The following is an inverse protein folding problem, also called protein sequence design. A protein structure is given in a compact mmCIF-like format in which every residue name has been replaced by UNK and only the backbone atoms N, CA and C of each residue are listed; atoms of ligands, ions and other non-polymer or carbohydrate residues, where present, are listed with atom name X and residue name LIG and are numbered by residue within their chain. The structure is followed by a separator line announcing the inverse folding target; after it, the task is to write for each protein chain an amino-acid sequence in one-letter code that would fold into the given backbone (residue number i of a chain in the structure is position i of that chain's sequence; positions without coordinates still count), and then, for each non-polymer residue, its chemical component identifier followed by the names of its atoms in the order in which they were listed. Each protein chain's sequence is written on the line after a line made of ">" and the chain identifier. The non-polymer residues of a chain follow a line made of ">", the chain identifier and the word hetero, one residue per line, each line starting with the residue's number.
data_IF_678498682802
#
_entry.id   IF_678498682802
#
_cell.length_a   1.000
_cell.length_b   1.000
_cell.length_c   1.000
_cell.angle_alpha   90.00
_cell.angle_beta   90.00
_cell.angle_gamma   90.00
#
_symmetry.space_group_name_H-M   'P 1'
#
loop_
_entity.id
_entity.type
_entity.pdbx_description
1 polymer ?
#
# COMPACT_ATOMS: atom_id res chain seq x y z
N UNK A 1 3.02 -44.13 3.01
CA UNK A 1 2.37 -43.21 4.19
C UNK A 1 3.35 -42.79 5.13
N UNK A 2 4.03 -43.42 5.38
CA UNK A 2 5.37 -43.16 6.31
C UNK A 2 5.70 -41.95 6.47
N UNK A 3 6.74 -42.32 5.36
CA UNK A 3 7.72 -40.99 5.13
C UNK A 3 6.72 -39.53 4.71
N UNK A 4 5.42 -39.66 3.60
CA UNK A 4 5.06 -38.60 4.12
C UNK A 4 4.27 -37.78 5.36
N UNK A 5 4.47 -38.55 6.34
CA UNK A 5 3.96 -38.00 7.34
C UNK A 5 4.95 -37.43 8.63
N UNK A 6 5.94 -37.98 8.18
CA UNK A 6 7.63 -37.49 8.51
C UNK A 6 7.77 -36.09 7.71
N UNK A 7 7.46 -36.12 6.17
CA UNK A 7 7.71 -34.75 5.41
C UNK A 7 6.66 -33.75 5.80
N UNK A 8 5.58 -34.00 6.31
CA UNK A 8 4.27 -33.00 6.41
C UNK A 8 4.88 -32.43 8.47
N UNK A 9 5.79 -33.28 9.09
CA UNK A 9 6.41 -33.03 10.58
C UNK A 9 5.51 -33.92 11.77
N UNK A 10 5.16 -35.17 11.58
CA UNK A 10 4.29 -35.91 11.86
C UNK A 10 5.57 -36.47 12.85
N UNK A 11 5.57 -36.64 13.98
CA UNK A 11 7.09 -37.55 14.59
C UNK A 11 6.28 -38.68 14.37
N UNK A 12 7.44 -40.12 14.41
CA UNK A 12 7.30 -41.82 14.22
C UNK A 12 6.26 -41.50 15.73
N UNK A 13 6.44 -40.95 16.67
CA UNK A 13 5.82 -41.41 18.19
C UNK A 13 4.10 -41.27 17.66
N UNK A 14 3.98 -40.04 16.96
CA UNK A 14 2.74 -39.35 16.68
C UNK A 14 2.25 -40.68 15.75
N UNK A 15 3.01 -40.97 14.83
CA UNK A 15 2.34 -41.91 13.45
C UNK A 15 1.68 -43.40 13.84
N UNK A 16 2.97 -43.69 14.92
CA UNK A 16 2.32 -45.36 15.40
C UNK A 16 1.07 -45.25 15.83
N UNK A 17 0.88 -43.82 17.24
CA UNK A 17 -0.08 -44.64 17.86
C UNK A 17 -1.32 -43.10 18.01
N UNK A 18 -1.01 -42.75 16.60
CA UNK A 18 -2.74 -42.36 15.58
C UNK A 18 -3.22 -43.47 14.70
N UNK A 19 -4.55 -43.72 14.72
CA UNK A 19 -5.27 -44.08 13.45
C UNK A 19 -4.90 -43.57 11.79
N UNK A 20 -5.26 -44.27 11.01
CA UNK A 20 -5.12 -43.97 9.65
C UNK A 20 -5.48 -42.77 9.18
N UNK A 21 -6.69 -42.88 9.91
CA UNK A 21 -7.31 -41.45 9.53
C UNK A 21 -7.41 -40.04 10.16
N UNK A 22 -6.31 -40.09 11.16
CA UNK A 22 -6.21 -39.14 11.71
C UNK A 22 -4.80 -38.72 11.27
N UNK A 23 -3.64 -39.29 10.46
CA UNK A 23 -3.14 -39.46 9.88
C UNK A 23 -3.29 -38.69 8.46
N UNK A 24 -3.69 -39.03 7.85
CA UNK A 24 -4.96 -38.24 6.74
C UNK A 24 -4.95 -37.08 7.34
N UNK A 25 -6.04 -36.99 8.38
CA UNK A 25 -6.29 -35.43 8.50
C UNK A 25 -5.30 -34.45 8.82
N UNK A 26 -4.12 -34.60 9.30
CA UNK A 26 -2.92 -34.29 9.49
C UNK A 26 -2.03 -33.37 8.38
N UNK A 27 -1.91 -34.74 7.44
CA UNK A 27 -1.02 -34.08 6.49
C UNK A 27 -2.09 -33.09 5.74
N UNK A 28 -3.88 -33.60 5.55
CA UNK A 28 -4.62 -32.78 4.84
C UNK A 28 -4.18 -31.24 5.13
N UNK A 29 -4.25 -31.25 6.53
CA UNK A 29 -4.08 -29.89 7.45
C UNK A 29 -2.64 -29.31 6.75
N UNK A 30 -1.98 -29.87 7.06
CA UNK A 30 -0.34 -29.25 6.59
C UNK A 30 -0.53 -29.09 5.27
N UNK A 31 -1.22 -29.95 4.11
CA UNK A 31 -1.45 -29.15 2.61
C UNK A 31 -2.16 -28.02 2.60
N UNK A 32 -2.84 -28.13 3.75
CA UNK A 32 -3.57 -26.16 2.84
C UNK A 32 -2.84 -25.64 3.84
N UNK A 33 -2.33 -25.51 4.77
CA UNK A 33 -1.25 -24.27 5.40
C UNK A 33 -0.02 -24.12 4.52
N UNK A 34 0.47 -25.28 4.09
CA UNK A 34 1.82 -25.09 2.91
C UNK A 34 1.13 -24.30 1.76
N UNK A 35 -0.23 -25.06 1.11
CA UNK A 35 -0.41 -23.85 0.16
C UNK A 35 -1.05 -22.83 0.12
N UNK A 36 -1.48 -22.30 1.32
CA UNK A 36 -1.75 -21.06 2.13
C UNK A 36 -0.34 -20.16 1.61
N UNK A 37 0.87 -20.46 2.36
CA UNK A 37 1.68 -20.24 2.29
C UNK A 37 2.74 -20.06 1.33
N UNK A 38 2.43 -20.98 0.95
CA UNK A 38 2.92 -20.80 -1.03
C UNK A 38 1.87 -19.98 -1.77
N UNK A 39 0.91 -19.63 -1.70
CA UNK A 39 0.89 -18.41 -2.61
C UNK A 39 0.43 -17.00 -2.13
N UNK A 40 0.82 -17.31 -0.73
CA UNK A 40 1.17 -15.68 0.17
C UNK A 40 2.38 -15.06 -0.15
N UNK A 41 3.56 -15.94 -0.42
CA UNK A 41 4.86 -15.93 -1.16
C UNK A 41 4.89 -15.82 -2.07
N UNK A 42 4.03 -16.18 -3.27
CA UNK A 42 3.67 -15.57 -4.71
C UNK A 42 3.68 -14.64 -4.98
N UNK A 43 2.11 -13.94 -3.87
CA UNK A 43 2.00 -13.08 -3.82
C UNK A 43 2.94 -11.83 -3.67
N UNK A 44 3.27 -12.01 -2.77
CA UNK A 44 4.55 -11.22 -2.24
C UNK A 44 5.59 -10.98 -2.72
N UNK A 45 6.06 -11.68 -3.92
CA UNK A 45 7.17 -11.94 -4.97
C UNK A 45 6.31 -10.88 -5.84
N UNK A 46 5.03 -11.39 -6.31
CA UNK A 46 4.67 -10.72 -7.55
C UNK A 46 4.31 -9.48 -7.04
N UNK A 47 3.78 -8.81 -6.11
CA UNK A 47 3.57 -7.03 -5.68
C UNK A 47 5.39 -6.24 -5.71
N UNK A 48 6.11 -7.61 -4.88
CA UNK A 48 7.46 -6.38 -4.95
C UNK A 48 7.81 -6.27 -6.40
N UNK A 49 7.64 -7.21 -6.95
CA UNK A 49 8.24 -7.11 -8.50
C UNK A 49 7.56 -6.03 -9.16
N UNK A 50 6.03 -6.18 -9.25
CA UNK A 50 5.44 -4.62 -9.69
C UNK A 50 5.53 -3.53 -8.77
N UNK A 51 6.30 -3.04 -8.27
CA UNK A 51 6.35 -2.74 -7.63
C UNK A 51 7.54 -1.66 -7.79
N UNK A 52 8.50 -2.41 -7.82
CA UNK A 52 10.27 -2.21 -8.61
C UNK A 52 10.05 -1.71 -10.02
N UNK A 53 8.89 -2.76 -10.65
CA UNK A 53 8.72 -2.16 -12.13
C UNK A 53 8.36 -0.70 -12.79
N UNK A 54 7.34 -0.16 -11.62
CA UNK A 54 6.60 1.34 -11.37
C UNK A 54 7.34 2.10 -11.26
N UNK A 55 8.55 1.63 -10.14
CA UNK A 55 9.80 2.50 -9.55
C UNK A 55 10.54 3.03 -10.54
N UNK A 56 11.26 1.92 -11.54
CA UNK A 56 11.71 2.00 -12.47
C UNK A 56 11.35 2.65 -14.01
N UNK A 57 9.82 2.54 -14.35
CA UNK A 57 9.23 2.80 -15.25
C UNK A 57 9.17 4.91 -15.06
N UNK A 58 8.74 4.73 -13.17
CA UNK A 58 8.94 6.49 -12.66
C UNK A 58 10.71 6.78 -13.02
N UNK A 59 11.54 6.14 -12.87
CA UNK A 59 12.69 6.80 -12.97
C UNK A 59 13.52 6.90 -14.37
N UNK A 60 12.40 6.34 -15.49
CA UNK A 60 12.77 6.30 -16.61
C UNK A 60 12.61 7.58 -17.25
N UNK A 61 11.09 7.81 -17.26
CA UNK A 61 9.93 8.46 -17.83
C UNK A 61 9.69 9.97 -17.01
N UNK A 62 10.48 9.76 -15.77
CA UNK A 62 10.20 11.15 -14.61
C UNK A 62 8.88 11.61 -14.46
N UNK A 63 7.85 10.91 -14.28
CA UNK A 63 6.50 10.68 -14.58
C UNK A 63 5.49 9.70 -14.21
N UNK A 64 4.96 9.72 -12.84
CA UNK A 64 4.53 8.53 -12.06
C UNK A 64 4.23 9.24 -10.84
N UNK A 65 3.50 8.37 -10.07
CA UNK A 65 3.09 8.36 -8.58
C UNK A 65 3.98 7.23 -8.26
N UNK A 66 4.60 7.36 -7.24
CA UNK A 66 5.10 6.13 -6.43
C UNK A 66 3.99 5.36 -5.42
N UNK A 67 3.84 3.97 -6.10
CA UNK A 67 2.69 2.98 -5.66
C UNK A 67 3.02 3.10 -4.16
N UNK A 68 1.19 3.18 -3.79
CA UNK A 68 1.09 3.16 -1.83
C UNK A 68 0.66 1.57 -1.62
N UNK A 69 1.17 1.46 -0.44
CA UNK A 69 0.96 0.01 0.12
C UNK A 69 -0.10 -0.31 0.45
N UNK A 70 -1.22 0.93 0.53
CA UNK A 70 -2.65 0.40 0.80
C UNK A 70 -3.55 0.55 -0.79
N UNK A 71 -2.61 0.85 -2.21
CA UNK A 71 -3.22 0.09 -3.34
C UNK A 71 -3.41 -1.10 -3.69
N UNK A 72 -2.57 -2.29 -2.46
CA UNK A 72 -2.39 -3.23 -2.61
C UNK A 72 -2.90 -4.25 -1.33
N UNK A 73 -3.06 -3.30 -0.06
CA UNK A 73 -3.83 -4.05 1.19
C UNK A 73 -4.43 -3.01 1.17
N UNK A 74 -6.36 -2.41 0.58
CA UNK A 74 -6.63 -1.52 1.08
C UNK A 74 -7.15 -1.44 2.25
N UNK A 75 -7.85 -2.75 2.92
CA UNK A 75 -8.35 -2.89 4.05
C UNK A 75 -7.56 -2.88 4.94
N UNK A 76 -6.21 -3.46 5.11
CA UNK A 76 -5.43 -3.56 5.87
C UNK A 76 -4.66 -1.97 6.63
N UNK A 77 -4.55 -1.30 5.58
CA UNK A 77 -3.81 -0.10 5.28
C UNK A 77 -5.32 1.56 5.21
N UNK A 78 -6.12 1.12 5.55
CA UNK A 78 -7.53 2.33 5.09
C UNK A 78 -7.56 3.67 6.26
N UNK A 79 -6.63 3.30 6.91
CA UNK A 79 -6.78 4.23 8.74
C UNK A 79 -5.33 5.54 8.21
N UNK A 80 -4.52 4.42 7.34
CA UNK A 80 -3.16 5.41 6.73
C UNK A 80 -3.50 6.31 5.39
N UNK A 81 -4.39 5.35 4.35
CA UNK A 81 -4.94 5.99 3.63
C UNK A 81 -5.86 7.39 3.78
N UNK A 82 -6.37 7.28 4.22
CA UNK A 82 -7.53 8.37 4.99
C UNK A 82 -6.76 9.45 5.83
N UNK A 83 -5.11 9.69 6.46
CA UNK A 83 -4.65 10.70 7.21
C UNK A 83 -3.97 10.93 5.69
N UNK A 84 -3.34 10.45 4.98
CA UNK A 84 -2.09 10.89 3.97
C UNK A 84 -3.61 11.80 3.49
N UNK A 85 -4.91 11.29 3.04
CA UNK A 85 -6.05 12.11 2.27
C UNK A 85 -6.00 13.16 2.84
N UNK A 86 -6.58 13.19 4.11
CA UNK A 86 -6.61 14.71 4.97
C UNK A 86 -5.12 15.44 5.01
N UNK A 87 -4.24 14.83 4.78
CA UNK A 87 -3.07 15.95 5.27
C UNK A 87 -2.82 16.96 3.54
N UNK A 88 -3.08 15.76 2.58
CA UNK A 88 -2.72 16.14 1.25
C UNK A 88 -3.95 17.31 0.72
N UNK A 89 -5.12 17.01 1.63
CA UNK A 89 -6.14 18.30 1.60
C UNK A 89 -5.88 19.61 2.61
N UNK A 90 -5.33 19.51 3.45
CA UNK A 90 -4.84 20.48 4.75
C UNK A 90 -3.96 21.23 3.35
N UNK A 91 -2.96 20.56 2.80
CA UNK A 91 -1.88 20.97 2.40
C UNK A 91 -2.42 21.44 0.76
N UNK A 92 -3.15 21.28 0.56
CA UNK A 92 -4.23 21.73 -1.10
C UNK A 92 -4.73 23.58 -0.43
N UNK A 93 -5.02 23.19 0.57
CA UNK A 93 -5.97 24.75 1.32
C UNK A 93 -5.38 25.44 1.81
N UNK A 94 -4.11 25.22 2.42
CA UNK A 94 -3.38 26.12 2.69
C UNK A 94 -2.51 26.61 1.45
N UNK A 95 -2.24 26.04 0.45
CA UNK A 95 -1.87 26.51 -0.81
C UNK A 95 -2.71 27.58 -1.59
N UNK A 96 -3.87 27.22 -1.61
CA UNK A 96 -5.24 28.03 -2.09
C UNK A 96 -5.12 29.31 -1.36
N UNK A 97 -5.44 29.37 0.32
CA UNK A 97 -5.06 30.30 1.23
C UNK A 97 -3.94 31.26 0.55
N UNK A 98 -2.71 30.72 0.45
CA UNK A 98 -1.34 31.63 -0.22
C UNK A 98 -1.77 32.15 -1.21
N UNK A 99 -2.23 31.66 -2.50
CA UNK A 99 -2.92 32.11 -3.49
C UNK A 99 -3.53 33.00 -3.44
N UNK A 100 -5.02 32.99 -2.58
CA UNK A 100 -5.72 33.97 -2.29
C UNK A 100 -5.15 35.03 -1.85
N UNK A 101 -4.36 35.01 -1.26
CA UNK A 101 -3.77 35.85 -0.17
C UNK A 101 -2.80 37.00 -1.06
N UNK A 102 -2.07 36.61 -2.21
CA UNK A 102 -1.33 37.09 -3.17
C UNK A 102 -1.97 37.74 -4.34
N UNK A 103 -2.93 37.09 -4.87
CA UNK A 103 -4.02 37.55 -5.57
C UNK A 103 -4.46 38.96 -4.91
N UNK A 104 -5.01 38.70 -3.80
CA UNK A 104 -5.86 39.80 -3.18
C UNK A 104 -4.72 41.25 -2.83
N UNK A 105 -3.66 41.05 -2.37
CA UNK A 105 -2.71 41.94 -2.08
C UNK A 105 -2.14 42.27 -3.73
N UNK A 106 -2.77 41.80 -4.58
CA UNK A 106 -2.13 42.25 -6.13
C UNK A 106 -3.30 42.83 -6.64
N UNK A 107 -4.46 43.07 -6.36
CA UNK A 107 -5.48 43.48 -6.52
C UNK A 107 -5.53 44.93 -6.13
N UNK A 108 -5.41 45.03 -4.42
CA UNK A 108 -5.36 46.03 -3.42
C UNK A 108 -4.34 47.33 -4.34
N UNK A 109 -3.17 46.33 -4.67
CA UNK A 109 -1.84 47.34 -5.34
C UNK A 109 -2.12 47.62 -6.53
N UNK A 110 -2.88 47.12 -7.41
CA UNK A 110 -3.61 48.22 -8.95
C UNK A 110 -4.65 48.97 -8.36
N UNK A 111 -5.38 49.23 -7.27
CA UNK A 111 -6.65 49.76 -7.43
C UNK A 111 -5.98 51.05 -6.26
N UNK A 112 -4.99 51.12 -5.67
CA UNK A 112 -4.33 51.92 -4.81
C UNK A 112 -3.50 52.98 -6.16
N UNK A 113 -2.87 52.38 -7.09
CA UNK A 113 -2.51 53.34 -7.91
C UNK A 113 -3.37 53.47 -9.16
N UNK A 114 -4.57 52.74 -9.24
CA UNK A 114 -5.58 54.00 -9.86
C UNK A 114 -6.27 55.01 -9.23
N UNK A 115 -6.70 54.75 -7.71
CA UNK A 115 -6.76 55.63 -6.97
C UNK A 115 -5.87 56.90 -7.09
N UNK A 116 -4.57 57.07 -7.17
CA UNK A 116 -2.95 57.33 -6.71
C UNK A 116 -2.62 58.24 -7.75
N UNK A 117 -3.92 57.97 -9.23
CA UNK A 117 -3.44 58.47 -10.67
C UNK A 117 -3.70 59.52 -11.03
N UNK A 118 -5.21 60.47 -10.49
CA UNK A 118 -5.29 61.37 -10.41
C UNK A 118 -4.88 62.70 -10.00
N UNK A 119 -3.41 63.43 -10.54
CA UNK A 119 -2.91 64.77 -10.16
C UNK A 119 -3.83 65.55 -11.17
N UNK A 120 -5.13 66.92 -11.46
CA UNK A 120 -5.33 67.84 -11.67
C UNK A 120 -4.32 68.16 -12.52
#
# INVERSE_FOLDING_TARGET
>A
MYTLALDCGISPADFWNASPMEICDLMESHRRIERQQAKQRINQDFIMAEVNARYLAMAMDGKGEIPKVWEYYPELYADEKTQYETRMAADAMEDYKARRLDYVREFNRRRKKQKGGEPE
#
